data_IF_524076028976
#
_entry.id   IF_524076028976
#
_cell.length_a   1.000
_cell.length_b   1.000
_cell.length_c   1.000
_cell.angle_alpha   90.00
_cell.angle_beta   90.00
_cell.angle_gamma   90.00
#
_symmetry.space_group_name_H-M   'P 1'
#
loop_
_entity.id
_entity.type
_entity.pdbx_description
1 polymer ?
#
# COMPACT_ATOMS: atom_id res chain seq x y z
N UNK A 1 -1.88 -10.10 12.01
CA UNK A 1 -0.21 -10.54 11.43
C UNK A 1 0.37 -9.56 11.88
N UNK A 2 0.53 -8.50 12.64
CA UNK A 2 0.99 -7.19 13.10
C UNK A 2 1.60 -7.59 14.40
N UNK A 3 0.45 -8.34 15.63
CA UNK A 3 0.94 -8.75 16.57
C UNK A 3 1.78 -9.78 17.15
N UNK A 4 1.55 -10.73 15.96
CA UNK A 4 2.45 -11.80 15.59
C UNK A 4 3.56 -11.55 14.95
N UNK A 5 4.42 -10.97 14.06
CA UNK A 5 5.38 -10.38 13.64
C UNK A 5 5.84 -9.55 14.66
N UNK A 6 5.61 -8.64 15.76
CA UNK A 6 5.59 -8.20 16.82
C UNK A 6 6.32 -8.96 18.32
N UNK A 7 5.60 -9.94 18.28
CA UNK A 7 5.90 -10.78 19.28
C UNK A 7 6.83 -12.09 19.09
N UNK A 8 7.12 -11.62 17.57
CA UNK A 8 8.43 -12.68 17.09
C UNK A 8 9.52 -12.03 16.95
N UNK A 9 9.52 -11.03 17.12
CA UNK A 9 10.78 -9.87 16.72
C UNK A 9 10.92 -9.60 15.63
N UNK A 10 9.54 -9.88 14.35
CA UNK A 10 9.97 -9.97 12.58
C UNK A 10 9.75 -8.37 12.57
N UNK A 11 9.58 -7.33 13.15
CA UNK A 11 8.53 -5.91 12.82
C UNK A 11 9.99 -5.00 12.44
N UNK A 12 11.08 -5.03 13.15
CA UNK A 12 11.99 -4.20 13.40
C UNK A 12 13.06 -5.37 11.39
N UNK A 13 13.37 -5.97 11.69
CA UNK A 13 13.99 -6.99 10.52
C UNK A 13 12.80 -6.59 8.80
N UNK A 14 11.57 -5.97 9.06
CA UNK A 14 10.59 -6.14 8.05
C UNK A 14 10.58 -4.75 7.19
N UNK A 15 10.68 -3.99 8.59
CA UNK A 15 10.98 -2.58 8.41
C UNK A 15 11.99 -2.70 7.63
N UNK A 16 13.28 -2.74 8.20
CA UNK A 16 14.68 -2.66 7.64
C UNK A 16 14.40 -3.13 5.85
N UNK A 17 14.26 -4.46 5.72
CA UNK A 17 14.02 -5.12 4.61
C UNK A 17 13.01 -4.02 3.95
N UNK A 18 12.28 -3.44 4.44
CA UNK A 18 11.24 -2.45 3.23
C UNK A 18 11.96 -0.94 2.89
N UNK A 19 12.37 -0.68 4.05
CA UNK A 19 12.63 1.47 4.80
C UNK A 19 14.45 1.43 4.60
N UNK A 20 15.34 0.44 4.54
CA UNK A 20 16.58 0.46 4.46
C UNK A 20 17.48 0.14 3.51
N UNK A 21 17.00 -1.25 3.32
CA UNK A 21 17.57 -2.34 1.87
C UNK A 21 17.06 -1.85 1.06
N UNK A 22 15.57 -1.29 0.96
CA UNK A 22 14.67 -1.19 -0.05
C UNK A 22 14.51 -2.36 -1.38
N UNK A 23 14.29 -3.29 -0.62
CA UNK A 23 14.09 -4.54 -1.51
C UNK A 23 12.37 -4.39 -1.88
N UNK A 24 12.23 -4.92 -2.53
CA UNK A 24 10.86 -4.70 -3.91
C UNK A 24 9.67 -6.22 -2.80
N UNK A 25 8.47 -4.94 -2.26
CA UNK A 25 7.76 -5.73 -1.44
C UNK A 25 6.60 -5.65 -2.02
N UNK A 26 5.57 -6.44 -1.73
CA UNK A 26 4.04 -6.22 -1.98
C UNK A 26 2.73 -6.82 -0.97
N UNK A 27 2.04 -5.73 -0.81
CA UNK A 27 1.42 -6.08 0.82
C UNK A 27 -0.25 -5.94 -0.26
N UNK A 28 -0.55 -7.33 0.05
CA UNK A 28 -2.10 -7.38 -0.59
C UNK A 28 -3.12 -7.35 0.46
N UNK A 29 -4.26 -6.61 0.79
CA UNK A 29 -5.17 -6.12 1.81
C UNK A 29 -4.96 -6.06 3.30
N UNK A 30 -4.47 -6.91 3.90
CA UNK A 30 -3.60 -6.56 5.24
C UNK A 30 -2.62 -6.45 4.99
N UNK A 31 -1.68 -6.58 4.21
CA UNK A 31 -0.69 -6.21 3.99
C UNK A 31 -0.30 -4.88 3.46
N UNK A 32 -1.20 -4.14 2.59
CA UNK A 32 -1.11 -2.93 1.99
C UNK A 32 -1.30 -1.99 3.21
N UNK A 33 -1.72 -2.62 4.20
CA UNK A 33 -1.97 -1.84 5.69
C UNK A 33 -0.72 -1.86 6.27
N UNK A 34 -0.12 -2.78 6.27
CA UNK A 34 1.07 -2.96 6.86
C UNK A 34 2.35 -2.16 6.30
N UNK A 35 1.96 -2.15 4.77
CA UNK A 35 3.20 -0.88 4.36
C UNK A 35 2.42 0.49 4.18
N UNK A 36 1.74 0.51 4.40
CA UNK A 36 0.98 2.26 4.93
C UNK A 36 1.94 3.24 6.00
N UNK A 37 2.26 4.45 5.61
CA UNK A 37 3.21 5.46 6.52
C UNK A 37 2.01 5.59 7.72
N UNK A 38 0.70 5.23 7.43
CA UNK A 38 -0.42 5.91 8.20
C UNK A 38 -1.59 4.87 8.15
N UNK A 39 -1.93 4.53 9.45
CA UNK A 39 -3.17 4.12 9.14
C UNK A 39 -4.12 4.01 10.54
N UNK A 40 -5.77 4.23 10.42
CA UNK A 40 -6.52 4.00 11.59
C UNK A 40 -6.40 3.48 12.45
N UNK A 41 -6.23 3.44 14.02
CA UNK A 41 -6.71 2.48 15.25
C UNK A 41 -7.76 1.99 15.19
N UNK A 42 -7.80 0.54 16.13
CA UNK A 42 -8.76 0.00 15.34
C UNK A 42 -9.29 -0.59 16.82
N UNK A 43 -7.80 -0.95 17.79
CA UNK A 43 -7.94 -1.02 19.44
C UNK A 43 -6.98 -0.91 20.27
N UNK A 44 -7.12 -1.15 21.79
CA UNK A 44 -6.20 -0.47 22.51
C UNK A 44 -5.34 -1.52 22.46
N UNK A 45 -4.03 -0.92 22.15
CA UNK A 45 -2.91 -1.50 21.50
C UNK A 45 -2.11 -1.10 20.44
N UNK A 46 -3.21 -0.59 19.98
CA UNK A 46 -2.41 -0.59 18.18
C UNK A 46 -2.07 -2.01 17.24
N UNK A 47 -2.02 -1.37 16.23
CA UNK A 47 -1.35 -2.16 15.31
C UNK A 47 0.10 -1.38 14.45
N UNK A 48 1.19 -2.12 15.14
CA UNK A 48 2.38 -1.15 14.31
C UNK A 48 2.40 -1.49 12.78
N UNK A 49 3.12 -0.44 12.26
CA UNK A 49 2.98 -0.56 10.62
C UNK A 49 4.19 -0.46 10.63
N UNK A 50 4.65 -0.97 8.94
CA UNK A 50 6.14 -1.73 8.68
C UNK A 50 6.51 0.30 7.67
N UNK A 51 5.84 0.59 6.97
CA UNK A 51 5.55 1.77 6.18
C UNK A 51 6.50 1.30 4.79
N UNK A 52 6.65 2.51 3.92
CA UNK A 52 7.18 2.31 2.30
C UNK A 52 6.18 2.76 1.68
N UNK A 53 4.72 3.04 2.20
CA UNK A 53 4.51 3.78 1.03
C UNK A 53 3.57 5.24 1.83
N UNK A 54 3.83 6.21 1.24
CA UNK A 54 3.42 7.54 1.89
C UNK A 54 1.81 7.41 1.49
N UNK A 55 0.58 6.56 2.32
CA UNK A 55 -0.51 6.85 2.22
C UNK A 55 -1.23 6.78 3.36
N UNK A 56 -2.64 7.27 4.15
CA UNK A 56 -3.05 6.83 4.96
C UNK A 56 -4.02 5.87 4.25
N UNK A 57 -4.15 4.65 5.56
CA UNK A 57 -4.97 3.59 5.07
C UNK A 57 -6.34 3.49 5.73
N UNK A 58 -7.43 3.17 5.98
CA UNK A 58 -8.56 3.04 6.39
C UNK A 58 -9.06 2.10 6.26
N UNK A 59 -8.80 1.41 7.80
CA UNK A 59 -8.99 -0.30 7.62
C UNK A 59 -10.64 -0.97 7.40
N UNK A 60 -11.13 -2.11 7.13
CA UNK A 60 -12.24 -2.72 7.13
C UNK A 60 -13.29 -0.81 6.74
N UNK A 61 -12.97 -0.64 5.48
CA UNK A 61 -13.97 0.49 5.33
C UNK A 61 -15.31 0.14 4.83
N UNK A 62 -15.29 -0.71 4.28
CA UNK A 62 -16.81 -1.63 3.62
C UNK A 62 -17.96 -1.99 4.68
N UNK A 63 -18.00 -1.04 5.54
CA UNK A 63 -19.06 -1.43 6.39
C UNK A 63 -18.89 -2.81 7.23
N UNK A 64 -20.08 -3.18 8.14
CA UNK A 64 -20.07 -3.91 9.31
C UNK A 64 -20.25 -5.46 8.74
N UNK A 65 -18.83 -6.18 8.33
CA UNK A 65 -18.60 -7.63 8.71
C UNK A 65 -19.18 -8.21 7.19
N UNK A 66 -20.24 -7.81 6.44
CA UNK A 66 -21.26 -8.52 5.15
C UNK A 66 -20.78 -8.57 3.81
N UNK A 67 -20.15 -7.57 3.45
CA UNK A 67 -20.39 -7.58 2.07
C UNK A 67 -19.02 -7.79 0.95
N UNK A 68 -18.01 -9.10 1.34
CA UNK A 68 -17.08 -9.78 0.21
C UNK A 68 -17.72 -9.81 -0.97
N UNK A 69 -17.37 -8.58 -2.04
CA UNK A 69 -17.07 -8.76 -3.28
C UNK A 69 -16.26 -8.71 -4.44
N UNK A 70 -16.37 -9.16 -5.36
CA UNK A 70 -15.62 -9.28 -6.37
C UNK A 70 -16.27 -8.48 -8.01
N UNK A 71 -15.34 -7.43 -8.27
CA UNK A 71 -15.58 -6.54 -9.60
C UNK A 71 -14.46 -6.47 -10.29
N UNK A 72 -14.55 -6.33 -11.34
CA UNK A 72 -13.83 -6.10 -12.45
C UNK A 72 -13.51 -4.44 -12.21
N UNK A 73 -11.91 -4.56 -12.22
CA UNK A 73 -10.64 -3.15 -12.40
C UNK A 73 -9.97 -2.95 -13.75
N UNK A 74 -10.39 -2.06 -14.34
CA UNK A 74 -9.26 -1.17 -15.11
C UNK A 74 -7.59 -1.26 -14.43
N UNK A 75 -7.02 -1.77 -14.82
CA UNK A 75 -5.54 -1.88 -14.37
C UNK A 75 -4.99 -1.52 -15.40
N UNK A 76 -5.03 -0.61 -16.31
CA UNK A 76 -3.85 -0.34 -17.85
C UNK A 76 -2.66 -0.93 -17.50
N UNK A 77 -1.71 -0.61 -16.44
CA UNK A 77 -0.17 -0.76 -16.13
C UNK A 77 -0.29 -2.48 -16.64
N UNK A 78 -1.03 -3.40 -16.56
CA UNK A 78 -1.09 -4.69 -16.95
C UNK A 78 -0.71 -4.69 -18.58
N UNK A 79 -0.60 -4.13 -19.31
CA UNK A 79 -1.15 -3.71 -20.79
C UNK A 79 -1.96 -4.57 -21.25
N UNK A 80 -3.17 -5.24 -21.03
CA UNK A 80 -4.25 -5.78 -21.63
C UNK A 80 -5.31 -4.78 -21.02
N UNK A 81 -6.19 -5.06 -21.86
CA UNK A 81 -7.53 -4.10 -21.66
C UNK A 81 -8.85 -4.63 -21.29
N UNK A 82 -8.51 -6.24 -21.21
CA UNK A 82 -9.55 -7.18 -20.24
C UNK A 82 -9.51 -6.76 -18.65
N UNK A 83 -10.67 -6.79 -18.43
CA UNK A 83 -10.86 -6.49 -16.75
C UNK A 83 -10.07 -7.47 -15.96
N UNK A 84 -9.42 -6.59 -14.75
CA UNK A 84 -8.91 -7.67 -14.11
C UNK A 84 -9.96 -7.83 -12.57
N UNK A 85 -10.38 -9.24 -12.67
CA UNK A 85 -11.33 -9.31 -11.25
C UNK A 85 -10.27 -9.11 -9.93
N UNK A 86 -11.29 -8.28 -9.38
CA UNK A 86 -10.78 -7.83 -7.65
C UNK A 86 -11.61 -8.45 -6.77
N UNK A 87 -10.89 -9.08 -5.50
CA UNK A 87 -12.27 -9.94 -4.68
C UNK A 87 -11.57 -8.90 -3.76
N UNK A 88 -12.90 -8.44 -2.99
CA UNK A 88 -12.47 -7.52 -1.57
C UNK A 88 -13.03 -8.17 -0.35
N UNK A 89 -12.49 -8.71 0.21
CA UNK A 89 -12.77 -9.47 1.89
C UNK A 89 -12.10 -8.24 2.95
N UNK A 90 -13.26 -7.97 3.15
CA UNK A 90 -13.17 -6.99 4.42
C UNK A 90 -11.79 -6.12 4.01
N UNK A 91 -11.87 -5.22 2.72
CA UNK A 91 -10.55 -4.93 2.33
C UNK A 91 -10.59 -3.50 2.81
N UNK A 92 -8.85 -3.05 3.34
CA UNK A 92 -8.95 -1.26 3.43
C UNK A 92 -9.07 -0.83 2.21
N UNK A 93 -8.70 0.63 2.47
CA UNK A 93 -8.88 1.55 0.83
C UNK A 93 -8.06 2.55 1.70
N UNK A 94 -7.07 3.09 0.63
CA UNK A 94 -6.41 4.90 0.88
C UNK A 94 -7.11 5.26 0.53
N UNK A 95 -7.07 5.85 1.64
CA UNK A 95 -7.90 7.51 1.80
C UNK A 95 -7.57 8.50 1.76
N UNK A 96 -6.04 9.05 1.82
CA UNK A 96 -5.27 9.81 1.04
C UNK A 96 -3.89 9.97 1.18
N UNK A 97 -3.23 10.07 -0.09
CA UNK A 97 -1.84 10.22 -0.22
C UNK A 97 -1.27 11.46 0.41
N UNK A 98 0.03 10.91 1.19
CA UNK A 98 0.61 11.79 1.77
C UNK A 98 1.48 12.72 1.24
N UNK A 99 1.94 14.25 1.73
CA UNK A 99 3.32 14.91 1.82
C UNK A 99 4.42 13.82 1.31
N UNK A 100 5.57 13.81 0.56
CA UNK A 100 6.52 13.56 1.03
C UNK A 100 7.48 13.40 2.52
N UNK A 101 7.40 12.14 3.04
CA UNK A 101 7.86 12.35 4.49
C UNK A 101 9.05 12.80 4.51
N UNK A 102 9.42 14.24 5.22
CA UNK A 102 10.40 15.06 5.66
C UNK A 102 10.73 13.99 6.75
N UNK A 103 11.87 13.95 6.86
CA UNK A 103 12.60 12.36 7.93
C UNK A 103 12.09 13.16 9.70
N UNK A 104 12.25 14.18 9.53
CA UNK A 104 11.94 14.83 10.79
C UNK A 104 10.21 14.86 11.59
N UNK A 105 9.39 14.43 10.61
CA UNK A 105 7.92 14.20 10.98
C UNK A 105 7.47 13.07 11.97
N UNK A 106 8.20 12.38 12.25
CA UNK A 106 8.30 10.87 12.77
C UNK A 106 7.97 10.62 14.05
N UNK A 107 7.83 11.72 15.15
CA UNK A 107 7.60 11.63 16.71
C UNK A 107 6.02 12.06 17.30
N UNK A 108 5.17 12.78 16.44
CA UNK A 108 4.58 14.08 16.79
C UNK A 108 2.75 13.67 16.80
N UNK A 109 2.87 12.54 15.57
CA UNK A 109 1.70 12.78 14.63
C UNK A 109 1.06 11.54 15.25
N UNK A 110 0.90 10.65 16.20
CA UNK A 110 -0.16 9.48 17.23
C UNK A 110 -0.76 10.58 17.66
N UNK A 111 -2.01 10.87 16.71
CA UNK A 111 -3.00 11.06 18.12
C UNK A 111 -4.21 10.10 18.32
N UNK A 112 -4.83 9.93 19.00
CA UNK A 112 -6.03 9.09 19.54
C UNK A 112 -6.56 8.64 18.73
N UNK A 113 -6.55 8.81 17.33
CA UNK A 113 -7.27 7.75 16.02
C UNK A 113 -6.25 7.31 14.98
N UNK A 114 -4.83 7.18 14.50
CA UNK A 114 -4.22 7.73 13.89
C UNK A 114 -3.01 6.39 14.72
N UNK A 115 -2.06 5.55 13.28
CA UNK A 115 -0.95 5.18 13.74
C UNK A 115 -0.21 5.30 12.71
N UNK A 116 0.70 5.89 12.83
CA UNK A 116 2.40 6.15 12.20
C UNK A 116 3.56 5.25 12.28
N UNK A 117 4.25 4.57 10.79
CA UNK A 117 5.67 4.09 10.95
C UNK A 117 6.15 4.86 11.17
N UNK A 118 7.06 3.97 12.07
CA UNK A 118 8.55 4.68 12.35
C UNK A 118 9.25 5.03 10.92
N UNK A 119 10.06 6.07 11.22
CA UNK A 119 10.90 6.81 9.88
C UNK A 119 12.42 5.67 9.97
N UNK A 120 12.91 5.66 8.74
CA UNK A 120 13.75 4.85 8.67
C UNK A 120 14.96 5.40 7.03
N UNK A 121 15.87 5.68 7.14
CA UNK A 121 16.94 6.22 6.61
C UNK A 121 17.38 5.16 5.15
N UNK A 122 17.26 5.23 4.76
CA UNK A 122 18.15 3.85 2.71
C UNK A 122 19.81 3.90 3.86
N UNK A 123 20.37 2.76 3.67
CA UNK A 123 21.14 2.38 3.78
C UNK A 123 22.75 2.74 3.27
N UNK A 124 22.21 3.30 1.90
CA UNK A 124 23.09 3.90 1.03
C UNK A 124 22.57 5.22 -0.19
N UNK A 125 23.27 5.44 -1.04
CA UNK A 125 22.60 6.35 -2.05
C UNK A 125 22.06 5.41 -3.24
N UNK A 126 22.37 4.35 -3.49
CA UNK A 126 21.46 3.43 -4.22
C UNK A 126 20.42 3.03 -3.81
N UNK A 127 20.34 2.72 -2.34
CA UNK A 127 18.72 2.73 -1.89
C UNK A 127 18.32 3.69 -1.96
N UNK A 128 18.95 5.15 -1.74
CA UNK A 128 17.81 6.32 -1.39
C UNK A 128 17.37 6.81 -2.70
N UNK A 129 18.06 6.07 -4.01
CA UNK A 129 17.77 6.61 -5.30
C UNK A 129 16.16 6.02 -5.06
N UNK A 130 15.61 4.80 -4.74
CA UNK A 130 14.51 4.61 -4.58
C UNK A 130 13.33 5.59 -3.97
N UNK A 131 13.87 5.90 -3.00
CA UNK A 131 13.32 6.98 -1.51
C UNK A 131 12.65 8.50 -2.21
N UNK A 132 13.03 8.94 -3.50
CA UNK A 132 12.38 9.98 -3.51
C UNK A 132 12.92 11.05 -4.70
N UNK A 133 11.89 11.60 -5.67
CA UNK A 133 10.73 11.74 -5.32
C UNK A 133 10.05 10.72 -6.25
N UNK A 134 9.74 9.40 -6.07
CA UNK A 134 8.42 8.93 -6.66
C UNK A 134 7.41 9.34 -5.86
N UNK A 135 6.47 10.35 -6.50
CA UNK A 135 4.96 10.06 -6.02
C UNK A 135 4.46 9.04 -5.77
N UNK A 136 3.25 8.88 -4.84
CA UNK A 136 2.66 7.89 -4.72
C UNK A 136 1.63 7.78 -6.56
N UNK A 137 2.23 6.52 -6.68
CA UNK A 137 1.43 6.15 -8.34
C UNK A 137 0.07 5.61 -7.98
N UNK A 138 -0.84 5.89 -8.74
CA UNK A 138 -2.30 5.33 -8.18
C UNK A 138 -2.34 4.78 -10.00
N UNK A 139 -2.13 3.30 -9.10
CA UNK A 139 -2.40 2.17 -10.27
C UNK A 139 -3.77 1.44 -10.68
N UNK A 140 -4.85 1.91 -9.72
CA UNK A 140 -5.83 1.02 -9.72
C UNK A 140 -7.26 1.83 -8.85
N UNK A 141 -8.33 2.24 -9.79
CA UNK A 141 -9.45 2.94 -9.10
C UNK A 141 -10.54 1.98 -9.11
N UNK A 142 -11.48 2.05 -7.77
CA UNK A 142 -12.50 1.31 -7.64
C UNK A 142 -13.29 2.17 -7.97
N UNK A 143 -14.19 2.35 -8.86
CA UNK A 143 -15.58 3.49 -9.56
C UNK A 143 -16.45 3.14 -8.30
N UNK A 144 -16.99 3.59 -7.73
CA UNK A 144 -18.24 3.46 -6.76
C UNK A 144 -19.79 2.55 -7.64
N UNK A 145 -19.83 1.39 -6.78
CA UNK A 145 -21.26 1.13 -7.34
C UNK A 145 -21.63 1.43 -5.83
N UNK A 146 -22.97 0.89 -6.04
CA UNK A 146 -24.27 0.69 -5.01
C UNK A 146 -23.69 0.62 -3.28
N UNK A 147 -22.37 0.37 -3.07
CA UNK A 147 -22.26 0.01 -1.62
C UNK A 147 -21.60 1.03 -0.46
N UNK A 148 -21.57 2.22 -1.35
CA UNK A 148 -21.48 3.50 0.01
C UNK A 148 -22.21 4.64 -0.49
N UNK A 149 -22.58 5.20 0.52
CA UNK A 149 -23.11 6.46 0.75
C UNK A 149 -22.28 7.49 0.26
N UNK A 150 -22.88 8.53 -0.61
CA UNK A 150 -22.28 9.59 -1.17
C UNK A 150 -21.43 10.57 0.30
N UNK A 151 -21.94 10.70 1.43
CA UNK A 151 -21.16 11.28 2.51
C UNK A 151 -19.63 10.74 2.75
N UNK A 152 -19.15 9.43 2.33
CA UNK A 152 -18.57 8.79 3.11
C UNK A 152 -17.00 9.08 2.19
N UNK A 153 -17.78 9.18 0.94
CA UNK A 153 -17.01 9.48 -0.79
C UNK A 153 -16.42 10.67 -0.51
N UNK A 154 -17.62 11.49 -0.24
CA UNK A 154 -17.41 13.28 0.21
C UNK A 154 -16.30 13.30 1.30
N UNK A 155 -16.29 12.85 2.39
CA UNK A 155 -14.93 12.66 3.50
C UNK A 155 -13.79 12.03 2.78
N UNK A 156 -13.74 11.50 1.91
CA UNK A 156 -12.42 10.79 1.13
C UNK A 156 -11.97 11.70 0.08
N UNK A 157 -12.48 12.75 -0.21
CA UNK A 157 -12.55 13.55 -0.89
C UNK A 157 -12.83 13.57 -2.32
N UNK A 158 -13.48 12.30 -2.72
CA UNK A 158 -13.79 12.11 -3.80
C UNK A 158 -15.04 13.14 -4.03
N UNK A 159 -14.88 14.00 -5.17
CA UNK A 159 -15.85 15.19 -5.73
C UNK A 159 -16.64 14.56 -6.85
N UNK A 160 -16.63 13.22 -7.15
CA UNK A 160 -16.86 12.89 -8.88
C UNK A 160 -16.48 10.93 -8.49
N UNK A 161 -17.97 10.21 -9.39
CA UNK A 161 -17.89 9.14 -8.99
C UNK A 161 -16.62 8.75 -10.52
N UNK A 162 -16.45 9.50 -10.88
CA UNK A 162 -14.94 8.67 -11.92
C UNK A 162 -13.86 8.97 -11.09
N UNK A 163 -13.79 9.98 -9.91
CA UNK A 163 -12.43 9.38 -9.43
C UNK A 163 -12.19 8.02 -8.35
N UNK A 164 -13.42 8.03 -8.15
CA UNK A 164 -13.32 6.53 -7.56
C UNK A 164 -12.33 6.10 -6.25
N UNK A 165 -12.20 4.91 -5.31
CA UNK A 165 -11.51 4.55 -4.29
C UNK A 165 -10.02 3.95 -4.95
N UNK A 166 -8.82 4.29 -4.51
CA UNK A 166 -7.93 4.33 -4.59
C UNK A 166 -7.47 2.60 -4.19
N UNK A 167 -7.19 1.24 -4.89
CA UNK A 167 -7.17 0.30 -4.66
C UNK A 167 -6.29 -0.47 -4.87
N UNK A 168 -5.23 0.35 -5.44
CA UNK A 168 -4.12 -0.15 -6.22
C UNK A 168 -2.84 1.21 -6.24
N UNK A 169 -1.43 0.76 -5.80
CA UNK A 169 -0.84 2.01 -5.23
C UNK A 169 0.70 1.50 -5.34
N UNK A 170 1.55 2.34 -6.40
CA UNK A 170 3.25 1.65 -6.28
C UNK A 170 3.76 3.33 -6.22
N UNK A 171 5.02 2.65 -4.92
CA UNK A 171 5.75 3.74 -4.54
C UNK A 171 7.37 3.21 -4.61
N UNK A 172 8.55 3.33 -4.76
CA UNK A 172 10.17 3.44 -4.92
C UNK A 172 9.78 1.72 -4.95
N UNK A 173 10.05 0.76 -3.56
CA UNK A 173 10.38 -0.67 -3.99
C UNK A 173 9.06 -1.23 -3.51
N UNK A 174 7.46 -0.65 -3.28
CA UNK A 174 6.86 -1.14 -2.92
C UNK A 174 5.55 -0.84 -3.54
N UNK A 175 4.64 -2.58 -3.32
CA UNK A 175 3.22 -2.38 -4.51
C UNK A 175 2.31 -2.92 -3.37
N UNK A 176 0.81 -1.77 -3.30
CA UNK A 176 -0.03 -2.10 -2.57
C UNK A 176 -1.40 -2.22 -3.34
N UNK A 177 -1.91 -3.28 -2.87
CA UNK A 177 -3.61 -3.67 -3.13
C UNK A 177 -4.34 -3.87 -2.18
N UNK A 178 -5.38 -3.36 -2.03
CA UNK A 178 -6.41 -3.39 -1.11
C UNK A 178 -7.36 -4.81 -1.43
N UNK A 179 -7.31 -5.08 -2.24
CA UNK A 179 -8.26 -6.60 -2.78
C UNK A 179 -7.01 -7.82 -3.07
N UNK A 180 -7.90 -9.15 -3.16
CA UNK A 180 -7.09 -10.36 -3.04
C UNK A 180 -6.64 -10.98 -4.29
N UNK A 181 -5.56 -11.00 -5.19
CA UNK A 181 -5.57 -11.36 -6.37
C UNK A 181 -4.89 -12.90 -6.61
N UNK A 182 -4.59 -13.23 -5.13
CA UNK A 182 -4.54 -14.71 -5.18
C UNK A 182 -5.64 -15.93 -5.08
N UNK A 183 -6.63 -14.89 -5.05
CA UNK A 183 -8.36 -15.17 -4.67
C UNK A 183 -8.69 -16.08 -6.21
N UNK A 184 -8.38 -15.62 -7.53
CA UNK A 184 -8.82 -15.40 -9.31
C UNK A 184 -7.55 -16.70 -9.14
N UNK A 185 -8.27 -16.60 -10.48
CA UNK A 185 -7.04 -17.26 -11.46
C UNK A 185 -6.00 -16.72 -12.60
N UNK A 186 -6.19 -15.25 -12.42
CA UNK A 186 -5.96 -14.29 -13.24
C UNK A 186 -4.75 -13.86 -12.83
N UNK A 187 -3.59 -14.41 -13.83
CA UNK A 187 -1.60 -14.73 -12.95
C UNK A 187 -1.55 -13.00 -13.20
N UNK A 188 -1.95 -12.31 -14.48
CA UNK A 188 -1.54 -11.17 -15.00
C UNK A 188 -0.77 -10.32 -13.96
N UNK A 189 -1.41 -9.83 -12.86
CA UNK A 189 -0.67 -8.92 -11.85
C UNK A 189 0.37 -9.19 -10.88
N UNK A 190 0.63 -10.87 -10.94
CA UNK A 190 1.25 -11.69 -10.07
C UNK A 190 2.84 -11.33 -11.31
N UNK A 191 2.60 -11.99 -12.75
CA UNK A 191 3.77 -12.10 -13.31
C UNK A 191 3.96 -10.27 -13.65
N UNK A 192 3.12 -9.87 -13.98
CA UNK A 192 3.92 -8.32 -13.79
C UNK A 192 4.84 -7.71 -12.50
N UNK A 193 4.36 -8.10 -11.67
CA UNK A 193 5.21 -7.75 -10.04
C UNK A 193 6.52 -8.33 -10.08
N UNK A 194 6.58 -10.20 -10.49
CA UNK A 194 7.90 -11.02 -10.71
C UNK A 194 8.31 -9.79 -11.61
N UNK A 195 8.28 -9.61 -13.03
CA UNK A 195 8.82 -8.78 -14.33
C UNK A 195 9.39 -7.24 -13.14
N UNK A 196 8.83 -6.81 -12.78
CA UNK A 196 9.30 -5.56 -11.41
C UNK A 196 10.24 -6.13 -10.43
N UNK A 197 10.05 -6.58 -10.17
CA UNK A 197 10.92 -7.12 -9.10
C UNK A 197 12.55 -7.68 -9.63
N UNK A 198 12.65 -8.38 -10.69
CA UNK A 198 13.52 -8.65 -11.47
C UNK A 198 14.04 -7.48 -11.62
N UNK A 199 13.36 -6.25 -12.50
CA UNK A 199 13.84 -4.88 -12.83
C UNK A 199 14.75 -4.48 -11.90
N UNK A 200 13.95 -4.53 -10.78
CA UNK A 200 14.49 -3.47 -9.87
C UNK A 200 15.23 -4.32 -8.96
N UNK A 201 15.57 -5.15 -8.94
CA UNK A 201 16.76 -6.09 -8.22
C UNK A 201 18.35 -5.87 -9.32
N UNK A 202 18.19 -6.15 -10.66
CA UNK A 202 18.96 -5.93 -11.85
C UNK A 202 19.59 -4.52 -12.17
N UNK A 203 18.74 -3.36 -11.76
CA UNK A 203 18.59 -2.33 -11.31
C UNK A 203 19.22 -2.07 -10.12
N UNK A 204 19.06 -2.14 -9.02
CA UNK A 204 20.12 -2.14 -7.56
C UNK A 204 21.50 -2.60 -7.96
N UNK A 205 21.48 -3.75 -8.96
CA UNK A 205 23.05 -4.87 -8.60
C UNK A 205 24.11 -3.89 -9.91
N UNK A 206 23.24 -3.10 -10.57
CA UNK A 206 24.23 -2.24 -11.67
C UNK A 206 24.96 -1.32 -11.08
N UNK A 207 23.79 -0.22 -9.99
CA UNK A 207 23.98 1.09 -9.24
C UNK A 207 25.06 0.94 -8.37
N UNK A 208 25.02 -0.59 -7.71
CA UNK A 208 26.23 -0.83 -6.72
C UNK A 208 27.45 -1.14 -6.99
N UNK A 209 27.24 -1.75 -8.28
CA UNK A 209 28.68 -2.39 -9.39
C UNK A 209 29.49 -0.86 -9.96
N UNK A 210 28.21 0.35 -9.72
CA UNK A 210 29.11 1.64 -10.52
C UNK A 210 29.63 2.51 -9.27
N UNK A 211 29.33 2.21 -7.76
CA UNK A 211 29.40 3.47 -6.87
C UNK A 211 30.77 2.98 -6.22
#
# INVERSE_FOLDING_TARGET
MSLVAERSGLLEPLREFVKVYRKPVWGTCAGMILLAEEANRTKKGGQELIGGLDVRVKRNHFGSQTESFSTPLSLPFLGDPTPFYGYFIRAPIVEHILPPTTPASSLENNTADTVTAPSKKPINDVAASFTSPDEVRILGRLTPSKLTTTEEDAKLGITSPSEGRIVAVEQGNCFGTSFHPELGSDIRIHKWWLEKVVEKVETKRRLEAES
#
